data_IF_185074869503
#
_entry.id   IF_185074869503
#
_cell.length_a   1.000
_cell.length_b   1.000
_cell.length_c   1.000
_cell.angle_alpha   90.00
_cell.angle_beta   90.00
_cell.angle_gamma   90.00
#
_symmetry.space_group_name_H-M   'P 1'
#
loop_
_entity.id
_entity.type
_entity.pdbx_description
1 polymer ?
#
# COMPACT_ATOMS: atom_id res chain seq x y z
N UNK A 1 19.36 -19.43 6.74
CA UNK A 1 17.98 -19.50 5.88
C UNK A 1 18.18 -17.79 5.84
N UNK A 2 18.72 -17.54 4.65
CA UNK A 2 18.25 -15.88 4.34
C UNK A 2 16.44 -15.75 3.93
N UNK A 3 15.89 -15.18 5.05
CA UNK A 3 14.45 -14.96 4.44
C UNK A 3 14.00 -13.84 4.01
N UNK A 4 13.94 -13.31 2.74
CA UNK A 4 13.80 -12.62 2.24
C UNK A 4 12.45 -12.07 2.33
N UNK A 5 12.27 -11.68 2.99
CA UNK A 5 11.08 -11.10 4.11
C UNK A 5 10.11 -9.57 3.06
N UNK A 6 11.95 -8.97 2.66
CA UNK A 6 11.26 -7.53 2.10
C UNK A 6 11.29 -7.91 0.54
N UNK A 7 10.51 -8.03 0.29
CA UNK A 7 9.34 -7.28 -1.65
C UNK A 7 9.31 -5.91 -1.57
N UNK A 8 10.41 -4.86 -2.09
CA UNK A 8 9.51 -4.20 -2.89
C UNK A 8 9.74 -3.71 -4.15
N UNK A 9 9.19 -2.88 -4.68
CA UNK A 9 9.28 -2.24 -6.38
C UNK A 9 10.49 -0.81 -5.93
N UNK A 10 11.28 -0.49 -6.44
CA UNK A 10 12.22 0.81 -5.89
C UNK A 10 11.73 1.83 -6.70
N UNK A 11 10.67 1.46 -7.86
CA UNK A 11 9.48 2.92 -8.37
C UNK A 11 8.64 2.89 -7.42
N UNK A 12 8.18 2.15 -6.24
CA UNK A 12 7.18 2.16 -5.90
C UNK A 12 7.56 2.51 -3.87
N UNK A 13 7.74 3.91 -3.27
CA UNK A 13 8.17 3.87 -2.16
C UNK A 13 6.71 3.50 -1.27
N UNK A 14 5.90 3.06 -1.78
CA UNK A 14 4.33 2.66 -0.40
C UNK A 14 4.95 1.11 -0.74
N UNK A 15 4.97 0.34 -1.88
CA UNK A 15 5.50 -1.01 -1.62
C UNK A 15 6.59 -1.19 -0.20
N UNK A 16 7.67 -0.46 -0.02
CA UNK A 16 8.63 -0.51 0.82
C UNK A 16 8.06 -0.59 2.09
N UNK A 17 7.25 0.62 2.56
CA UNK A 17 6.50 0.57 4.00
C UNK A 17 5.98 -0.45 4.34
N UNK A 18 4.55 -1.16 3.04
CA UNK A 18 3.87 -2.23 3.53
C UNK A 18 5.11 -3.44 3.54
N UNK A 19 6.04 -3.71 2.67
CA UNK A 19 6.95 -5.15 3.04
C UNK A 19 7.30 -4.80 4.47
N UNK A 20 8.08 -3.82 5.03
CA UNK A 20 8.35 -3.36 5.97
C UNK A 20 7.55 -3.62 7.30
N UNK A 21 6.21 -3.24 7.08
CA UNK A 21 5.22 -3.46 8.22
C UNK A 21 4.95 -4.85 8.23
N UNK A 22 4.85 -5.67 7.20
CA UNK A 22 4.47 -7.22 7.58
C UNK A 22 6.29 -8.18 7.47
N UNK A 23 6.82 -7.15 7.33
CA UNK A 23 8.20 -7.87 8.03
C UNK A 23 8.23 -7.87 9.16
N UNK A 24 8.25 -6.22 9.89
CA UNK A 24 7.82 -5.92 11.67
C UNK A 24 7.52 -6.91 12.24
N UNK A 25 6.02 -7.28 11.74
CA UNK A 25 5.00 -8.26 12.16
C UNK A 25 5.44 -9.31 12.29
N UNK A 26 5.74 -9.65 11.22
CA UNK A 26 6.28 -11.14 11.28
C UNK A 26 7.57 -11.68 12.48
N UNK A 27 8.32 -10.41 12.22
CA UNK A 27 9.37 -10.69 13.40
C UNK A 27 8.98 -10.68 14.95
N UNK A 28 8.05 -9.27 15.42
CA UNK A 28 7.52 -9.28 16.27
C UNK A 28 6.56 -10.62 16.81
N UNK A 29 6.04 -11.20 15.57
CA UNK A 29 5.16 -12.42 16.19
C UNK A 29 5.94 -13.50 16.40
N UNK A 30 7.35 -13.43 15.60
CA UNK A 30 8.12 -15.15 15.82
C UNK A 30 8.63 -14.68 17.68
N UNK A 31 9.31 -13.41 17.61
CA UNK A 31 10.14 -13.20 18.84
C UNK A 31 9.05 -13.02 19.97
N UNK A 32 8.20 -12.95 20.15
CA UNK A 32 6.88 -12.50 21.05
C UNK A 32 6.63 -14.43 21.28
N UNK A 33 6.16 -15.05 20.51
CA UNK A 33 5.98 -16.49 20.41
C UNK A 33 7.23 -17.65 21.54
N UNK A 34 8.70 -17.39 20.78
CA UNK A 34 10.19 -17.59 21.87
C UNK A 34 10.41 -17.64 22.82
N UNK A 35 9.80 -16.32 22.77
CA UNK A 35 10.39 -15.29 24.60
C UNK A 35 11.76 -14.46 24.75
N UNK A 36 11.74 -14.24 23.04
CA UNK A 36 13.24 -14.25 22.98
C UNK A 36 13.51 -11.80 22.39
N UNK A 37 14.05 -12.08 23.22
CA UNK A 37 14.54 -10.15 23.02
C UNK A 37 14.97 -10.06 21.26
N UNK A 38 15.02 -8.54 20.61
CA UNK A 38 15.38 -8.10 19.35
C UNK A 38 16.88 -8.17 19.75
N UNK A 39 17.46 -8.72 18.82
CA UNK A 39 19.16 -7.89 18.44
C UNK A 39 18.68 -6.57 17.57
N UNK A 40 19.81 -5.54 17.99
CA UNK A 40 19.60 -4.49 17.45
C UNK A 40 21.06 -4.10 16.44
N UNK A 41 20.96 -4.10 15.55
CA UNK A 41 22.52 -3.88 14.77
C UNK A 41 23.07 -2.17 14.76
N UNK A 42 22.61 -1.57 15.68
CA UNK A 42 23.25 -0.57 15.76
C UNK A 42 22.96 0.05 17.25
N UNK A 43 22.41 -0.71 18.49
CA UNK A 43 22.85 -0.32 19.62
C UNK A 43 23.06 -1.83 20.35
N UNK A 44 23.52 -1.53 21.21
CA UNK A 44 24.10 -2.84 22.36
C UNK A 44 23.08 -3.69 22.94
N UNK A 45 21.74 -2.67 23.31
CA UNK A 45 21.34 -3.48 24.14
C UNK A 45 19.87 -3.86 23.22
N UNK A 46 19.77 -5.20 23.25
CA UNK A 46 18.70 -5.68 22.91
C UNK A 46 17.10 -5.39 23.00
N UNK A 47 16.36 -5.28 22.39
CA UNK A 47 14.62 -4.48 22.58
C UNK A 47 14.33 -6.27 23.63
N UNK A 48 13.73 -5.79 24.79
CA UNK A 48 13.28 -6.73 25.22
C UNK A 48 11.56 -6.26 25.67
N UNK A 49 10.65 -6.77 26.39
CA UNK A 49 9.47 -6.58 26.26
C UNK A 49 8.68 -5.49 26.24
N UNK A 50 9.47 -5.02 26.68
CA UNK A 50 9.26 -3.11 26.90
C UNK A 50 9.16 -2.70 25.37
N UNK A 51 10.46 -3.07 25.07
CA UNK A 51 10.40 -1.97 23.52
C UNK A 51 9.65 -3.09 22.28
N UNK A 52 9.48 -4.17 22.99
CA UNK A 52 8.26 -5.10 21.65
C UNK A 52 7.29 -4.55 22.14
N UNK A 53 7.06 -4.19 23.14
CA UNK A 53 5.21 -3.61 23.12
C UNK A 53 5.12 -2.44 22.81
N UNK A 54 6.32 -1.37 22.99
CA UNK A 54 6.07 -0.12 22.06
C UNK A 54 5.91 -0.24 20.48
N UNK A 55 6.89 -1.26 19.99
CA UNK A 55 6.95 -1.46 18.59
C UNK A 55 5.41 -1.76 18.59
N UNK A 56 4.77 -2.50 18.96
CA UNK A 56 3.18 -3.42 19.03
C UNK A 56 2.26 -2.60 18.90
N UNK A 57 2.47 -1.66 19.60
CA UNK A 57 1.27 -0.46 20.02
C UNK A 57 1.24 0.89 19.74
N UNK A 58 2.78 1.50 19.26
CA UNK A 58 2.89 2.40 18.97
C UNK A 58 3.22 2.54 17.43
N UNK A 59 3.95 1.84 16.95
CA UNK A 59 5.06 1.77 15.64
C UNK A 59 4.30 1.12 14.59
N UNK A 60 3.69 0.20 15.16
CA UNK A 60 3.14 -0.90 14.13
C UNK A 60 1.25 0.02 13.53
N UNK A 61 0.67 0.60 14.62
CA UNK A 61 -0.57 1.23 14.06
C UNK A 61 -0.43 2.45 13.25
N UNK A 62 0.72 3.11 13.69
CA UNK A 62 1.09 4.34 12.31
C UNK A 62 1.46 3.95 11.28
N UNK A 63 2.13 2.61 11.12
CA UNK A 63 2.26 2.47 9.74
C UNK A 63 1.63 1.72 8.77
N UNK A 64 0.21 0.84 9.59
CA UNK A 64 -1.51 0.75 9.08
C UNK A 64 -2.34 1.75 8.68
N UNK A 65 -1.49 3.18 9.84
CA UNK A 65 -2.86 4.13 9.53
C UNK A 65 -2.01 4.90 7.83
N UNK A 66 -0.83 5.03 8.11
CA UNK A 66 0.18 5.19 6.76
C UNK A 66 -0.38 4.66 5.43
N UNK A 67 -0.53 3.50 5.52
CA UNK A 67 -1.11 2.47 4.42
C UNK A 67 -2.40 2.95 3.92
N UNK A 68 -3.07 2.94 5.13
CA UNK A 68 -4.93 3.42 4.80
C UNK A 68 -4.91 4.90 4.20
N UNK A 69 -4.15 5.58 4.83
CA UNK A 69 -4.50 6.84 4.38
C UNK A 69 -3.65 6.93 2.36
N UNK A 70 -2.97 6.03 2.24
CA UNK A 70 -2.32 5.84 0.93
C UNK A 70 -3.05 5.08 0.00
N UNK A 71 -4.29 4.37 0.28
CA UNK A 71 -5.46 3.44 -0.30
C UNK A 71 -6.16 4.56 -0.38
N UNK A 72 -6.70 5.73 0.69
CA UNK A 72 -7.74 6.25 -0.03
C UNK A 72 -7.33 7.73 -0.95
N UNK A 73 -6.08 7.58 -0.62
CA UNK A 73 -5.81 8.97 -1.79
C UNK A 73 -5.82 8.09 -3.40
N UNK A 74 -5.40 6.77 -3.48
CA UNK A 74 -5.39 5.91 -4.76
C UNK A 74 -6.85 5.93 -4.84
N UNK A 75 -7.40 5.68 -4.02
CA UNK A 75 -9.18 5.16 -4.80
C UNK A 75 -9.71 6.90 -5.14
N UNK A 76 -9.37 7.78 -4.16
CA UNK A 76 -9.92 8.86 -4.88
C UNK A 76 -9.26 9.44 -6.28
N UNK A 77 -7.92 9.23 -6.47
CA UNK A 77 -7.72 8.94 -7.84
C UNK A 77 -8.53 8.65 -9.02
N UNK A 78 -8.71 6.87 -8.52
CA UNK A 78 -9.31 6.16 -9.85
C UNK A 78 -10.66 6.86 -9.76
N UNK A 79 -11.08 7.19 -8.56
CA UNK A 79 -12.83 7.42 -8.50
C UNK A 79 -12.77 8.82 -9.46
N UNK A 80 -12.05 9.63 -10.16
CA UNK A 80 -11.46 10.81 -10.44
C UNK A 80 -11.29 10.35 -11.99
N UNK A 81 -10.79 9.42 -12.09
CA UNK A 81 -10.41 9.02 -13.66
C UNK A 81 -11.52 8.21 -13.95
N UNK A 82 -12.79 7.87 -13.38
CA UNK A 82 -13.64 7.14 -13.85
C UNK A 82 -14.66 8.18 -14.28
N UNK A 83 -14.72 9.03 -13.49
CA UNK A 83 -15.64 10.04 -13.64
C UNK A 83 -15.06 11.23 -15.05
N UNK A 84 -13.89 11.03 -15.24
CA UNK A 84 -13.32 11.50 -16.44
C UNK A 84 -13.76 11.29 -17.62
N UNK A 85 -13.23 10.04 -17.30
CA UNK A 85 -13.79 9.09 -18.37
C UNK A 85 -15.52 9.29 -19.16
N UNK A 86 -16.49 8.40 -17.95
CA UNK A 86 -17.42 8.69 -18.09
C UNK A 86 -18.50 9.81 -18.72
N UNK A 87 -17.74 11.32 -18.29
CA UNK A 87 -17.52 12.46 -18.99
C UNK A 87 -17.69 12.63 -20.37
N UNK A 88 -15.98 11.78 -20.87
CA UNK A 88 -15.73 11.56 -22.34
C UNK A 88 -16.71 10.85 -23.17
N UNK A 89 -17.04 9.48 -22.67
CA UNK A 89 -17.87 8.98 -23.56
C UNK A 89 -19.50 9.31 -23.50
N UNK A 90 -19.78 10.38 -22.86
CA UNK A 90 -21.24 10.79 -22.63
C UNK A 90 -21.25 12.13 -23.78
N UNK A 91 -19.91 12.56 -23.99
CA UNK A 91 -19.56 13.74 -25.49
C UNK A 91 -19.61 13.15 -26.29
N UNK A 92 -19.09 11.88 -26.87
CA UNK A 92 -18.95 11.24 -28.26
C UNK A 92 -20.24 11.28 -28.72
N UNK A 93 -20.24 12.13 -29.83
CA UNK A 93 -21.33 12.69 -31.00
C UNK A 93 -22.09 11.09 -31.56
N UNK A 94 -23.23 10.61 -31.53
CA UNK A 94 -23.45 9.78 -32.58
C UNK A 94 -24.15 10.46 -33.57
N UNK A 95 -22.99 10.58 -34.26
CA UNK A 95 -23.34 11.79 -35.40
C UNK A 95 -22.67 11.38 -36.91
N UNK A 96 -22.72 10.09 -37.36
CA UNK A 96 -22.76 9.80 -38.68
C UNK A 96 -23.95 9.17 -39.21
N UNK A 97 -25.04 10.37 -39.57
CA UNK A 97 -26.10 9.79 -39.75
C UNK A 97 -25.98 9.75 -41.40
N UNK A 98 -25.96 8.60 -42.15
CA UNK A 98 -25.72 7.82 -43.50
C UNK A 98 -26.86 9.05 -44.30
N UNK A 99 -26.11 9.48 -45.52
CA UNK A 99 -26.73 10.03 -46.45
C UNK A 99 -27.65 9.17 -46.90
N UNK A 100 -28.98 9.57 -46.80
CA UNK A 100 -30.06 8.62 -47.59
C UNK A 100 -30.18 8.97 -49.39
N UNK A 101 -30.40 7.87 -50.14
CA UNK A 101 -30.30 8.36 -51.44
C UNK A 101 -31.15 9.72 -51.85
N UNK A 102 -30.86 10.03 -52.76
CA UNK A 102 -31.58 11.42 -53.69
C UNK A 102 -30.68 11.80 -54.82
N UNK A 103 -30.52 11.01 -55.54
CA UNK A 103 -30.64 11.68 -56.85
C UNK A 103 -31.35 10.91 -58.03
N UNK A 104 -32.01 11.68 -59.02
CA UNK A 104 -32.42 10.94 -60.45
C UNK A 104 -32.00 10.40 -61.26
#
# INVERSE_FOLDING_TARGET
MVSSVVRYSPQDPVSLVESCQKALEWILRTHSAEGRPIRRCWIDHPYGEEELTLLEEEVLPVMAAFLERIDAIDQGLEARLQAEIEAQESQAPDGEEAPEGGAC
#
